data_IF_512477948633
#
_entry.id   IF_512477948633
#
_cell.length_a   1.000
_cell.length_b   1.000
_cell.length_c   1.000
_cell.angle_alpha   90.00
_cell.angle_beta   90.00
_cell.angle_gamma   90.00
#
_symmetry.space_group_name_H-M   'P 1'
#
loop_
_entity.id
_entity.type
_entity.pdbx_description
1 polymer ?
#
# COMPACT_ATOMS: atom_id res chain seq x y z
N UNK A 1 -65.35 -68.85 -68.08
CA UNK A 1 -65.41 -67.70 -67.03
C UNK A 1 -64.47 -67.33 -66.38
N UNK A 2 -63.29 -67.15 -66.28
CA UNK A 2 -62.57 -66.80 -65.73
C UNK A 2 -62.51 -65.51 -64.60
N UNK A 3 -62.15 -65.91 -63.47
CA UNK A 3 -61.58 -64.47 -62.51
C UNK A 3 -60.30 -63.67 -62.71
N UNK A 4 -60.57 -62.60 -62.29
CA UNK A 4 -59.28 -61.36 -62.23
C UNK A 4 -58.56 -61.45 -61.12
N UNK A 5 -57.99 -62.47 -60.64
CA UNK A 5 -56.91 -62.64 -59.63
C UNK A 5 -55.87 -62.10 -59.68
N UNK A 6 -55.32 -60.82 -60.66
CA UNK A 6 -53.95 -60.66 -60.59
C UNK A 6 -53.95 -58.62 -60.43
N UNK A 7 -54.92 -58.22 -60.24
CA UNK A 7 -54.85 -57.23 -59.80
C UNK A 7 -54.46 -56.61 -58.07
N UNK A 8 -54.80 -57.46 -57.50
CA UNK A 8 -55.32 -56.90 -55.98
C UNK A 8 -54.00 -57.56 -55.23
N UNK A 9 -52.80 -58.33 -56.18
CA UNK A 9 -51.25 -57.91 -55.46
C UNK A 9 -50.59 -57.03 -55.66
N UNK A 10 -50.69 -56.36 -57.19
CA UNK A 10 -50.17 -55.84 -57.94
C UNK A 10 -50.35 -53.91 -56.60
N UNK A 11 -51.58 -53.83 -56.33
CA UNK A 11 -52.58 -52.94 -55.45
C UNK A 11 -52.00 -52.99 -53.93
N UNK A 12 -51.95 -54.20 -53.58
CA UNK A 12 -50.93 -54.40 -51.92
C UNK A 12 -49.78 -53.86 -52.46
N UNK A 13 -48.52 -54.40 -54.07
CA UNK A 13 -47.74 -54.29 -53.51
C UNK A 13 -47.36 -52.51 -53.67
N UNK A 14 -47.82 -52.07 -54.45
CA UNK A 14 -48.15 -50.40 -54.44
C UNK A 14 -48.28 -49.80 -53.07
N UNK A 15 -49.55 -50.27 -52.17
CA UNK A 15 -49.56 -49.41 -50.52
C UNK A 15 -48.75 -50.24 -50.13
N UNK A 16 -47.88 -51.07 -50.35
CA UNK A 16 -47.03 -51.25 -49.06
C UNK A 16 -45.41 -50.06 -49.45
N UNK A 17 -45.23 -50.27 -50.90
CA UNK A 17 -44.16 -49.15 -51.24
C UNK A 17 -44.36 -47.73 -50.48
N UNK A 18 -45.64 -47.84 -51.01
CA UNK A 18 -46.34 -45.91 -50.36
C UNK A 18 -46.14 -45.70 -48.86
N UNK A 19 -46.47 -46.90 -48.11
CA UNK A 19 -46.25 -46.78 -46.83
C UNK A 19 -44.95 -46.85 -46.40
N UNK A 20 -44.19 -47.45 -46.82
CA UNK A 20 -42.83 -47.52 -46.71
C UNK A 20 -42.31 -45.97 -46.76
N UNK A 21 -42.23 -45.84 -48.41
CA UNK A 21 -41.95 -44.65 -48.81
C UNK A 21 -42.60 -43.27 -47.62
N UNK A 22 -43.72 -43.06 -47.40
CA UNK A 22 -44.15 -42.26 -46.34
C UNK A 22 -43.54 -42.53 -44.90
N UNK A 23 -43.34 -44.08 -44.35
CA UNK A 23 -42.73 -43.96 -43.17
C UNK A 23 -40.78 -43.36 -43.48
N UNK A 24 -40.27 -43.55 -44.26
CA UNK A 24 -38.85 -42.88 -44.28
C UNK A 24 -38.81 -41.55 -44.73
N UNK A 25 -40.15 -41.13 -45.32
CA UNK A 25 -39.95 -39.67 -44.98
C UNK A 25 -40.43 -39.07 -43.62
N UNK A 26 -41.64 -39.78 -43.04
CA UNK A 26 -41.80 -39.09 -41.78
C UNK A 26 -40.51 -39.43 -41.30
N UNK A 27 -39.55 -40.45 -40.44
CA UNK A 27 -38.35 -40.65 -39.72
C UNK A 27 -37.34 -39.46 -40.17
N UNK A 28 -37.04 -39.55 -41.99
CA UNK A 28 -36.39 -38.49 -42.22
C UNK A 28 -36.97 -36.81 -41.88
N UNK A 29 -38.35 -36.64 -41.80
CA UNK A 29 -38.74 -35.61 -41.14
C UNK A 29 -38.56 -35.53 -39.67
N UNK A 30 -38.44 -36.20 -39.18
CA UNK A 30 -38.72 -36.27 -37.60
C UNK A 30 -37.08 -36.43 -36.99
N UNK A 31 -35.92 -37.01 -38.05
CA UNK A 31 -34.65 -36.94 -37.82
C UNK A 31 -33.82 -35.64 -38.26
N UNK A 32 -34.67 -34.44 -38.17
CA UNK A 32 -34.10 -33.25 -38.13
C UNK A 32 -33.75 -32.88 -37.16
N UNK A 33 -32.62 -32.73 -36.65
CA UNK A 33 -32.61 -32.18 -35.20
C UNK A 33 -33.09 -30.48 -35.38
N UNK A 34 -33.87 -30.13 -34.13
CA UNK A 34 -33.89 -28.69 -34.38
C UNK A 34 -32.75 -27.49 -34.25
N UNK A 35 -32.32 -26.77 -34.86
CA UNK A 35 -31.30 -25.83 -34.72
C UNK A 35 -31.55 -25.43 -33.17
N UNK A 36 -30.20 -25.61 -32.31
CA UNK A 36 -29.91 -24.96 -31.06
C UNK A 36 -29.91 -23.34 -31.53
N UNK A 37 -30.45 -22.45 -30.58
CA UNK A 37 -30.18 -21.50 -30.41
C UNK A 37 -28.49 -20.92 -29.89
N UNK A 38 -27.88 -20.38 -30.53
CA UNK A 38 -26.16 -19.71 -30.19
C UNK A 38 -26.15 -18.27 -30.32
N UNK A 39 -25.64 -17.75 -29.40
CA UNK A 39 -24.73 -16.34 -29.50
C UNK A 39 -23.21 -16.24 -30.09
N UNK A 40 -22.98 -15.57 -30.62
CA UNK A 40 -21.99 -15.82 -31.40
C UNK A 40 -20.89 -14.56 -31.51
N UNK A 41 -19.77 -14.52 -31.76
CA UNK A 41 -19.02 -13.09 -31.20
C UNK A 41 -18.20 -13.79 -32.78
N UNK A 42 -17.88 -12.36 -33.39
CA UNK A 42 -17.04 -11.87 -34.12
C UNK A 42 -15.60 -12.02 -34.09
N UNK A 43 -14.56 -12.98 -34.51
CA UNK A 43 -13.54 -12.90 -34.72
C UNK A 43 -12.63 -11.45 -35.15
N UNK A 44 -12.56 -10.53 -34.41
CA UNK A 44 -11.81 -8.93 -34.74
C UNK A 44 -10.09 -8.91 -34.29
N UNK A 45 -10.02 -8.09 -35.02
CA UNK A 45 -8.45 -7.37 -34.61
C UNK A 45 -8.69 -6.28 -33.63
N UNK A 46 -7.61 -6.20 -32.18
CA UNK A 46 -7.72 -5.26 -31.39
C UNK A 46 -6.53 -5.91 -30.00
N UNK A 47 -6.70 -5.04 -29.00
CA UNK A 47 -5.96 -5.21 -27.94
C UNK A 47 -6.22 -6.07 -26.91
N UNK A 48 -5.02 -6.92 -26.72
CA UNK A 48 -5.36 -7.87 -25.45
C UNK A 48 -4.07 -7.63 -24.00
N UNK A 49 -4.74 -8.03 -23.54
CA UNK A 49 -4.07 -7.78 -22.19
C UNK A 49 -3.74 -9.07 -21.20
N UNK A 50 -2.89 -9.16 -20.37
CA UNK A 50 -2.46 -10.26 -19.66
C UNK A 50 -2.24 -9.39 -18.43
N UNK A 51 -3.63 -10.01 -17.53
CA UNK A 51 -3.45 -9.38 -16.39
C UNK A 51 -4.06 -9.95 -15.16
N UNK A 52 -3.56 -9.36 -13.81
CA UNK A 52 -3.38 -10.28 -12.70
C UNK A 52 -4.00 -9.27 -11.55
N UNK A 53 -5.20 -9.66 -11.35
CA UNK A 53 -6.02 -8.53 -10.16
C UNK A 53 -5.50 -9.54 -8.76
N UNK A 54 -5.76 -8.56 -7.55
CA UNK A 54 -5.35 -8.70 -6.17
C UNK A 54 -6.37 -9.92 -5.88
N UNK A 55 -6.41 -10.69 -5.07
CA UNK A 55 -6.77 -11.57 -4.26
C UNK A 55 -8.06 -10.82 -3.54
N UNK A 56 -7.85 -10.27 -2.78
CA UNK A 56 -8.86 -9.47 -2.45
C UNK A 56 -8.63 -7.80 -2.09
N UNK A 57 -9.77 -6.79 -1.67
CA UNK A 57 -9.53 -5.57 -1.77
C UNK A 57 -8.31 -5.12 -0.90
N UNK A 58 -7.81 -4.27 -2.01
CA UNK A 58 -6.51 -3.07 -1.11
C UNK A 58 -6.89 -2.35 -0.19
N UNK A 59 -6.14 -1.61 -0.09
CA UNK A 59 -6.74 -0.15 0.39
C UNK A 59 -6.07 1.12 0.17
N UNK A 60 -6.26 2.34 0.08
CA UNK A 60 -5.39 3.44 0.15
C UNK A 60 -5.04 3.94 1.66
N UNK A 61 -3.49 4.34 1.14
CA UNK A 61 -2.31 4.19 2.67
C UNK A 61 -1.44 5.41 2.14
N UNK A 62 -1.42 5.93 3.35
CA UNK A 62 -0.55 7.34 3.14
C UNK A 62 1.05 6.87 3.53
N UNK A 63 1.73 7.46 2.21
CA UNK A 63 3.16 6.80 2.83
C UNK A 63 4.07 7.53 4.26
N UNK A 64 3.41 8.06 4.48
CA UNK A 64 3.75 8.63 6.37
C UNK A 64 2.41 8.01 7.32
N UNK A 65 2.20 7.49 8.14
CA UNK A 65 1.39 7.44 9.18
C UNK A 65 1.85 7.38 10.50
N UNK A 66 1.49 7.57 11.45
CA UNK A 66 2.69 7.71 12.68
C UNK A 66 1.50 7.89 13.54
N UNK A 67 1.27 7.05 14.23
CA UNK A 67 0.24 6.78 16.11
C UNK A 67 1.32 7.59 17.48
N UNK A 68 1.02 8.62 17.40
CA UNK A 68 2.23 9.40 18.55
C UNK A 68 1.47 8.99 19.48
N UNK A 69 2.40 8.78 20.63
CA UNK A 69 2.44 8.51 22.20
C UNK A 69 3.24 9.29 23.09
N UNK A 70 2.65 9.96 24.00
CA UNK A 70 3.56 10.35 24.90
C UNK A 70 4.85 9.58 25.42
N UNK A 71 5.79 10.10 25.65
CA UNK A 71 7.22 9.45 26.21
C UNK A 71 6.64 9.27 28.32
N UNK A 72 5.83 10.40 28.64
CA UNK A 72 5.75 10.14 29.90
C UNK A 72 4.26 10.33 30.43
N UNK A 73 4.06 9.91 31.29
CA UNK A 73 2.34 9.77 31.86
C UNK A 73 2.39 11.20 32.51
N UNK A 74 1.06 11.69 32.22
CA UNK A 74 0.75 13.10 32.85
C UNK A 74 -0.98 13.56 32.12
N UNK A 75 -1.33 14.16 33.12
CA UNK A 75 -2.70 15.11 33.25
C UNK A 75 -2.57 15.66 31.53
N UNK A 76 -3.84 16.14 30.52
CA UNK A 76 -3.65 16.80 29.82
C UNK A 76 -3.69 18.26 30.12
N UNK A 77 -2.85 18.99 29.46
CA UNK A 77 -2.69 20.29 30.45
C UNK A 77 -3.47 21.11 28.83
N UNK A 78 -2.70 20.89 28.02
CA UNK A 78 -3.50 21.86 26.53
C UNK A 78 -3.35 20.58 25.11
N UNK A 79 -4.53 20.75 24.19
CA UNK A 79 -4.59 20.27 23.18
C UNK A 79 -4.89 21.30 21.88
N UNK A 80 -4.11 21.52 21.37
CA UNK A 80 -3.30 22.78 20.82
C UNK A 80 -3.82 21.77 19.33
N UNK A 81 -4.55 21.19 18.89
CA UNK A 81 -4.96 20.45 17.40
C UNK A 81 -6.66 19.78 18.02
N UNK A 82 -7.22 19.69 16.53
CA UNK A 82 -8.17 19.36 16.51
C UNK A 82 -8.06 17.83 15.41
N UNK A 83 -9.27 17.25 15.48
CA UNK A 83 -8.91 15.94 14.26
C UNK A 83 -9.45 16.65 13.19
N UNK A 84 -8.66 16.07 12.18
CA UNK A 84 -9.05 17.12 10.30
C UNK A 84 -8.10 18.17 10.52
N UNK A 85 -7.53 18.86 11.74
CA UNK A 85 -6.10 20.29 11.39
C UNK A 85 -5.09 19.27 10.55
N UNK A 86 -5.06 20.51 9.82
CA UNK A 86 -3.91 19.81 9.08
C UNK A 86 -2.81 21.17 9.86
N UNK A 87 -1.48 20.60 10.36
CA UNK A 87 -0.48 20.11 11.29
C UNK A 87 0.93 20.66 10.56
N UNK A 88 1.77 21.71 10.71
CA UNK A 88 3.32 21.56 10.30
C UNK A 88 4.17 20.88 10.97
N UNK A 89 5.07 20.54 10.51
CA UNK A 89 6.59 19.75 11.00
C UNK A 89 7.18 20.75 12.28
N UNK A 90 7.34 19.81 13.33
CA UNK A 90 7.40 20.36 14.71
C UNK A 90 6.41 21.37 15.58
N UNK A 91 4.75 21.78 14.88
CA UNK A 91 4.06 22.31 15.69
C UNK A 91 3.71 21.37 16.81
N UNK A 92 3.27 22.27 18.06
CA UNK A 92 2.64 21.25 19.22
C UNK A 92 1.42 20.97 18.70
N UNK A 93 1.35 19.87 19.49
CA UNK A 93 0.07 18.88 19.39
C UNK A 93 -0.73 18.75 20.70
N UNK A 94 0.08 18.26 21.69
CA UNK A 94 -0.70 18.18 22.81
C UNK A 94 0.57 18.48 24.01
N UNK A 95 -0.02 19.06 25.31
CA UNK A 95 0.96 19.53 26.13
C UNK A 95 0.48 18.60 27.49
N UNK A 96 1.14 18.46 28.10
CA UNK A 96 1.48 17.41 29.81
C UNK A 96 1.48 18.41 30.72
N UNK A 97 0.75 18.62 31.65
CA UNK A 97 0.91 19.23 32.91
C UNK A 97 2.64 18.73 33.26
N UNK A 98 3.23 20.56 33.52
CA UNK A 98 4.66 20.01 33.80
C UNK A 98 5.30 21.21 34.55
N UNK A 99 4.50 21.79 35.58
CA UNK A 99 5.19 22.71 36.58
C UNK A 99 5.94 22.43 37.22
N UNK A 100 6.45 21.15 37.67
CA UNK A 100 7.23 20.13 38.49
C UNK A 100 8.51 20.51 37.81
N UNK A 101 8.58 20.07 36.22
CA UNK A 101 9.54 20.09 35.54
C UNK A 101 9.98 21.66 35.07
N UNK A 102 9.24 22.34 34.75
CA UNK A 102 9.59 24.05 34.79
C UNK A 102 10.03 24.48 36.41
N UNK A 103 9.95 24.00 37.65
CA UNK A 103 10.65 24.43 38.67
C UNK A 103 11.58 23.61 39.09
N UNK A 104 12.10 22.13 38.44
CA UNK A 104 13.63 21.78 38.63
C UNK A 104 13.89 22.33 37.69
N UNK A 105 13.80 22.91 35.93
CA UNK A 105 14.38 23.52 35.39
C UNK A 105 15.14 25.03 35.88
N UNK A 106 13.83 25.84 36.27
CA UNK A 106 14.80 26.94 36.41
C UNK A 106 15.56 27.05 37.75
N UNK A 107 15.38 25.62 39.30
CA UNK A 107 16.36 26.02 40.04
C UNK A 107 18.18 25.44 39.27
N UNK A 108 17.88 24.40 38.33
CA UNK A 108 19.24 23.84 37.64
C UNK A 108 19.87 25.11 37.17
N UNK A 109 18.73 26.10 36.35
CA UNK A 109 19.61 27.29 35.95
C UNK A 109 20.01 28.21 37.13
N UNK A 110 19.35 28.52 38.45
CA UNK A 110 19.71 29.33 39.67
C UNK A 110 21.02 28.54 39.76
N UNK A 111 21.44 27.27 39.73
CA UNK A 111 22.94 26.73 40.29
C UNK A 111 23.62 26.73 39.10
N UNK A 112 23.62 27.12 37.88
CA UNK A 112 24.67 26.87 36.71
C UNK A 112 25.23 28.82 37.51
N UNK A 113 23.97 30.03 37.44
CA UNK A 113 24.54 30.99 37.72
C UNK A 113 25.29 31.35 39.10
N UNK A 114 24.72 30.91 40.37
CA UNK A 114 25.44 30.75 41.58
C UNK A 114 27.30 29.86 40.86
N UNK A 115 27.18 28.76 40.61
CA UNK A 115 28.46 28.46 40.02
C UNK A 115 29.32 29.43 39.25
N UNK A 116 28.49 30.22 38.23
CA UNK A 116 29.65 30.96 37.62
C UNK A 116 29.98 32.23 38.71
N UNK A 117 29.18 32.78 39.76
CA UNK A 117 29.61 33.77 40.51
C UNK A 117 30.71 33.03 41.80
N UNK A 118 30.91 31.93 41.63
CA UNK A 118 32.01 30.86 42.66
C UNK A 118 33.30 31.48 41.35
N UNK A 119 33.12 30.72 40.38
CA UNK A 119 34.24 30.84 39.41
C UNK A 119 34.81 32.46 39.64
N UNK A 120 34.17 33.38 39.28
CA UNK A 120 34.44 34.54 39.41
C UNK A 120 35.38 35.45 40.92
N UNK A 121 34.55 34.62 41.50
CA UNK A 121 35.62 34.73 43.15
C UNK A 121 37.36 33.77 42.97
N UNK A 122 36.91 32.59 42.65
CA UNK A 122 38.42 31.89 42.57
C UNK A 122 39.11 32.24 41.36
N UNK A 123 38.66 32.48 40.49
CA UNK A 123 40.05 32.65 39.36
C UNK A 123 40.53 34.23 39.43
N UNK A 124 39.56 35.04 40.37
CA UNK A 124 40.05 36.37 40.60
C UNK A 124 41.37 36.28 41.74
N UNK A 125 41.21 35.54 42.43
CA UNK A 125 41.97 35.23 43.65
C UNK A 125 43.42 34.30 43.16
N UNK A 126 43.03 33.74 41.90
CA UNK A 126 44.54 32.67 41.45
C UNK A 126 44.97 33.75 40.93
N UNK A 127 44.02 35.04 39.85
CA UNK A 127 45.15 36.10 39.18
C UNK A 127 45.89 36.40 40.09
N UNK A 128 45.07 36.85 41.11
CA UNK A 128 45.81 37.73 42.06
C UNK A 128 47.35 37.39 42.82
N UNK A 129 46.77 35.52 43.04
CA UNK A 129 48.54 35.04 43.58
C UNK A 129 49.41 34.69 42.96
N UNK A 130 49.07 34.62 41.18
CA UNK A 130 49.80 33.94 40.04
C UNK A 130 50.64 35.83 39.66
N UNK A 131 50.40 37.09 39.91
CA UNK A 131 50.75 38.31 40.14
C UNK A 131 51.85 38.07 41.34
N UNK A 132 51.32 37.79 42.39
CA UNK A 132 52.14 38.01 43.68
C UNK A 132 53.51 37.41 42.70
N UNK A 133 53.11 35.69 42.89
CA UNK A 133 54.18 35.00 42.37
C UNK A 133 55.39 35.18 41.03
N UNK A 134 54.79 36.38 40.07
CA UNK A 134 55.61 36.48 39.37
C UNK A 134 57.00 37.93 39.95
N UNK A 135 55.75 39.12 40.98
CA UNK A 135 56.91 39.37 41.38
C UNK A 135 57.88 38.68 42.30
N UNK A 136 57.79 38.47 43.30
CA UNK A 136 58.30 37.40 44.34
C UNK A 136 59.98 37.06 43.35
N UNK A 137 59.41 36.01 42.41
CA UNK A 137 60.74 35.83 41.04
C UNK A 137 61.50 36.88 40.44
N UNK A 138 60.63 37.96 40.18
CA UNK A 138 61.30 39.29 40.18
C UNK A 138 62.15 40.08 40.89
N UNK A 139 62.01 40.12 42.46
CA UNK A 139 62.78 40.43 43.07
C UNK A 139 63.46 39.60 44.15
N UNK A 140 63.94 38.27 43.50
CA UNK A 140 64.54 36.96 43.96
C UNK A 140 65.93 37.28 43.09
N UNK A 141 65.52 37.51 41.61
CA UNK A 141 67.25 38.00 40.66
C UNK A 141 67.41 38.89 41.30
N UNK A 142 66.63 40.47 41.40
CA UNK A 142 67.57 41.01 41.95
C UNK A 142 68.22 41.22 43.77
N UNK A 143 68.01 40.26 44.03
CA UNK A 143 68.39 39.59 45.54
C UNK A 143 67.95 39.80 46.56
N UNK A 144 66.63 40.42 46.47
CA UNK A 144 66.01 40.92 47.63
C UNK A 144 65.15 39.97 48.53
N UNK A 145 65.08 38.63 48.15
CA UNK A 145 63.85 37.33 48.76
C UNK A 145 65.10 36.54 48.44
N UNK A 146 64.74 35.50 49.45
CA UNK A 146 64.97 34.37 49.69
C UNK A 146 63.96 33.02 48.61
N UNK A 147 65.10 32.10 48.38
CA UNK A 147 64.19 31.04 47.40
C UNK A 147 63.00 30.58 48.16
N UNK A 148 62.85 30.35 49.66
CA UNK A 148 61.95 29.74 50.14
C UNK A 148 60.80 30.38 49.93
N UNK A 149 60.89 31.90 49.91
CA UNK A 149 59.69 32.91 50.02
C UNK A 149 58.88 32.59 48.29
N UNK A 150 60.13 32.66 47.37
CA UNK A 150 59.72 32.10 45.47
C UNK A 150 58.82 31.21 45.77
N UNK A 151 59.48 29.77 46.26
CA UNK A 151 58.90 28.57 46.13
C UNK A 151 57.54 28.67 46.65
N UNK A 152 56.86 29.39 48.09
CA UNK A 152 55.70 29.29 48.37
C UNK A 152 54.80 30.36 47.82
N UNK A 153 55.17 31.77 47.35
CA UNK A 153 54.17 32.13 46.37
C UNK A 153 54.15 31.54 45.54
N UNK A 154 54.91 30.66 44.82
CA UNK A 154 54.81 29.67 43.34
C UNK A 154 53.62 28.56 43.57
N UNK A 155 53.81 27.43 44.76
CA UNK A 155 52.81 26.72 45.40
C UNK A 155 51.63 27.31 45.49
N UNK A 156 51.57 28.29 46.32
CA UNK A 156 50.11 29.36 46.24
C UNK A 156 49.55 30.09 45.11
N UNK A 157 49.93 30.26 44.39
CA UNK A 157 49.62 30.17 42.99
C UNK A 157 49.20 29.32 42.12
N UNK A 158 50.56 27.97 41.99
CA UNK A 158 49.24 26.69 41.77
C UNK A 158 48.12 25.93 42.20
N UNK A 159 48.15 26.18 43.76
CA UNK A 159 46.96 25.86 44.71
C UNK A 159 45.81 27.27 44.29
N UNK A 160 45.77 28.07 43.44
CA UNK A 160 44.65 28.52 43.37
C UNK A 160 44.30 28.62 42.24
N UNK A 161 45.23 28.40 41.18
CA UNK A 161 45.27 27.61 39.68
C UNK A 161 44.23 26.71 39.82
N UNK A 162 44.53 25.40 40.35
CA UNK A 162 44.12 24.35 40.54
C UNK A 162 42.32 24.45 41.56
N UNK A 163 41.94 25.58 41.82
CA UNK A 163 40.82 25.92 42.90
C UNK A 163 40.10 26.66 41.65
N UNK A 164 40.60 27.35 40.84
CA UNK A 164 39.96 28.13 39.91
C UNK A 164 39.27 27.09 39.05
N UNK A 165 39.89 26.18 38.66
CA UNK A 165 40.07 24.81 37.27
C UNK A 165 38.47 24.15 38.09
N UNK A 166 38.54 23.95 39.23
CA UNK A 166 37.95 22.87 39.96
C UNK A 166 36.59 23.68 40.16
N UNK A 167 36.53 24.51 40.46
CA UNK A 167 35.17 25.64 40.09
C UNK A 167 34.78 25.72 38.87
N UNK A 168 35.25 25.82 37.52
CA UNK A 168 34.90 25.73 36.69
C UNK A 168 34.52 24.31 35.85
N UNK A 169 34.83 23.33 36.51
CA UNK A 169 34.38 22.35 35.95
C UNK A 169 33.11 21.81 37.24
N UNK A 170 32.81 22.83 38.40
CA UNK A 170 31.44 22.63 38.73
C UNK A 170 30.07 23.36 37.81
N UNK A 171 30.94 24.39 37.23
CA UNK A 171 29.83 24.90 36.35
C UNK A 171 28.93 24.24 34.79
N UNK A 172 30.83 23.09 34.64
CA UNK A 172 30.46 22.20 33.67
C UNK A 172 29.19 21.08 33.91
N UNK A 173 29.61 20.82 35.24
CA UNK A 173 28.41 19.75 35.74
C UNK A 173 26.76 20.74 36.64
N UNK A 174 26.86 21.78 36.75
CA UNK A 174 25.58 22.68 36.53
C UNK A 174 24.91 22.41 35.19
N UNK A 175 25.74 22.82 34.34
CA UNK A 175 25.02 23.07 33.17
C UNK A 175 24.63 21.48 32.42
N UNK A 176 25.24 20.49 32.58
CA UNK A 176 24.69 19.01 32.07
C UNK A 176 23.64 18.73 33.08
N UNK A 177 23.07 19.54 34.22
CA UNK A 177 21.87 19.27 35.24
C UNK A 177 21.35 20.24 34.07
N UNK A 178 21.11 21.07 33.93
CA UNK A 178 20.11 22.31 33.19
C UNK A 178 19.81 21.27 31.94
N UNK A 179 21.03 20.64 31.15
CA UNK A 179 20.24 19.95 29.80
C UNK A 179 19.55 18.59 30.15
N UNK A 180 19.50 17.64 31.28
CA UNK A 180 18.89 16.62 31.98
C UNK A 180 17.10 17.18 32.29
N UNK A 181 17.50 18.44 32.59
CA UNK A 181 15.78 18.87 33.27
C UNK A 181 14.74 19.75 31.76
N UNK A 182 16.23 19.96 31.43
CA UNK A 182 15.40 20.48 29.96
C UNK A 182 14.53 19.27 28.96
N UNK A 183 15.70 18.32 28.91
CA UNK A 183 15.20 17.01 27.93
C UNK A 183 13.82 16.27 29.00
N UNK A 184 13.86 16.31 30.20
CA UNK A 184 12.63 15.79 31.11
C UNK A 184 11.60 16.90 30.49
N UNK A 185 11.62 17.93 30.75
CA UNK A 185 10.43 18.99 30.55
C UNK A 185 10.27 18.70 29.24
N UNK A 186 11.00 18.40 27.92
CA UNK A 186 10.77 18.43 26.22
C UNK A 186 9.74 16.97 26.34
N UNK A 187 9.65 15.87 27.20
CA UNK A 187 9.33 14.85 27.30
C UNK A 187 7.63 14.85 27.26
N UNK A 188 6.99 16.35 27.89
CA UNK A 188 6.18 16.57 28.32
C UNK A 188 4.95 17.28 27.04
N UNK A 189 5.39 17.56 26.50
CA UNK A 189 5.36 18.15 25.09
C UNK A 189 5.04 17.02 23.98
N UNK A 190 4.07 16.81 22.86
CA UNK A 190 3.99 15.57 21.49
C UNK A 190 4.10 17.07 20.87
N UNK A 191 5.24 17.19 19.95
CA UNK A 191 5.05 17.75 18.65
C UNK A 191 4.84 17.03 17.26
N UNK A 192 4.56 17.13 15.92
CA UNK A 192 4.22 16.94 15.11
C UNK A 192 5.65 16.54 14.10
N UNK A 193 6.16 15.24 14.14
CA UNK A 193 7.40 14.74 13.37
C UNK A 193 7.36 14.83 11.94
N UNK A 194 5.84 15.08 11.05
CA UNK A 194 6.12 15.80 9.71
C UNK A 194 5.04 16.52 9.38
N UNK A 195 4.66 17.18 8.62
CA UNK A 195 3.22 18.62 7.97
C UNK A 195 2.50 16.97 7.73
N UNK A 196 0.99 17.00 8.11
CA UNK A 196 0.10 16.61 7.72
C UNK A 196 -0.72 16.84 8.40
N UNK A 197 -1.68 15.66 8.08
CA UNK A 197 -3.62 16.05 8.92
C UNK A 197 -3.39 14.92 9.84
N UNK A 198 -4.10 15.55 11.42
CA UNK A 198 -4.47 15.11 12.53
C UNK A 198 -5.81 13.79 12.11
N UNK A 199 -5.54 12.73 12.71
CA UNK A 199 -6.78 11.85 11.84
C UNK A 199 -7.45 11.41 13.03
N UNK A 200 -6.92 11.15 14.20
CA UNK A 200 -7.51 10.74 15.52
C UNK A 200 -6.95 11.52 16.66
N UNK A 201 -7.55 11.91 17.87
CA UNK A 201 -7.26 12.41 18.86
C UNK A 201 -7.62 11.13 19.96
N UNK A 202 -6.77 10.49 20.84
CA UNK A 202 -7.45 9.78 21.88
C UNK A 202 -7.07 11.03 23.32
N UNK A 203 -8.09 10.80 24.37
CA UNK A 203 -7.85 11.78 25.38
C UNK A 203 -8.43 13.32 25.20
N UNK A 204 -8.94 13.91 26.18
CA UNK A 204 -9.22 15.44 26.74
C UNK A 204 -8.37 16.03 27.83
N UNK A 205 -8.71 17.51 27.30
CA UNK A 205 -8.10 18.19 28.73
C UNK A 205 -8.55 17.78 29.73
N UNK A 206 -7.91 17.72 30.51
CA UNK A 206 -8.13 17.35 32.11
C UNK A 206 -7.79 15.96 32.20
N UNK A 207 -7.64 14.91 31.18
CA UNK A 207 -7.54 13.52 31.52
C UNK A 207 -5.94 13.54 31.76
N UNK A 208 -5.94 12.34 31.88
CA UNK A 208 -4.37 11.76 32.09
C UNK A 208 -4.21 10.82 31.06
N UNK A 209 -2.92 10.83 30.12
CA UNK A 209 -2.35 10.61 29.11
C UNK A 209 -1.60 9.50 29.68
N UNK A 210 -1.11 8.14 29.58
CA UNK A 210 -0.06 7.03 29.57
C UNK A 210 0.33 7.03 28.81
N UNK A 211 1.99 6.51 29.02
CA UNK A 211 2.83 6.18 28.08
C UNK A 211 2.22 4.66 27.26
N UNK A 212 2.59 4.40 26.29
CA UNK A 212 2.48 2.92 25.65
C UNK A 212 3.67 2.35 26.10
N UNK A 213 3.86 1.69 27.33
CA UNK A 213 4.90 0.56 28.06
C UNK A 213 4.63 -0.71 26.78
N UNK A 214 6.35 -0.74 27.08
CA UNK A 214 6.81 -2.44 25.92
C UNK A 214 5.81 -3.50 26.03
N UNK A 215 5.17 -3.86 25.38
CA UNK A 215 4.20 -5.09 25.23
C UNK A 215 2.42 -4.79 25.72
N UNK A 216 2.44 -3.91 25.90
CA UNK A 216 0.97 -3.11 26.29
C UNK A 216 0.25 -2.23 25.22
N UNK A 217 -0.28 -3.05 24.58
CA UNK A 217 -1.31 -2.31 23.73
C UNK A 217 -1.81 -1.09 23.89
N UNK A 218 -1.82 0.16 24.42
CA UNK A 218 -2.24 1.66 24.83
C UNK A 218 -2.86 1.92 23.63
N UNK A 219 -4.08 2.89 23.64
CA UNK A 219 -4.28 3.69 22.33
C UNK A 219 -2.67 4.49 22.06
N UNK A 220 -2.86 5.31 21.18
CA UNK A 220 -2.05 6.25 20.74
C UNK A 220 -2.79 7.13 20.85
N UNK A 221 -2.20 8.42 21.34
CA UNK A 221 -2.63 9.76 22.02
C UNK A 221 -3.40 10.71 20.80
N UNK A 222 -1.86 10.63 19.32
CA UNK A 222 -2.53 11.38 18.42
C UNK A 222 -1.96 10.41 16.93
N UNK A 223 -3.12 10.11 16.00
CA UNK A 223 -2.69 9.59 14.89
C UNK A 223 -2.40 10.52 13.54
N UNK A 224 -1.66 10.72 13.21
CA UNK A 224 -1.37 11.91 12.39
C UNK A 224 -0.82 11.11 10.83
N UNK A 225 -1.63 11.93 9.58
CA UNK A 225 -1.30 11.24 8.33
C UNK A 225 -0.69 12.39 7.59
N UNK A 226 0.09 11.37 6.78
CA UNK A 226 0.85 12.58 5.47
C UNK A 226 -0.22 12.73 4.54
N UNK A 227 -1.16 13.05 4.07
CA UNK A 227 -2.08 13.32 3.05
C UNK A 227 -1.70 14.11 1.71
N UNK A 228 -0.46 14.20 1.60
CA UNK A 228 0.54 14.89 0.51
C UNK A 228 0.92 13.57 -0.18
N UNK A 229 0.75 12.45 -0.01
CA UNK A 229 1.77 10.93 -0.47
C UNK A 229 0.38 9.98 -0.42
N UNK A 230 -0.14 9.47 -1.46
CA UNK A 230 -0.56 8.40 -1.32
C UNK A 230 0.04 7.22 -1.94
N UNK A 231 -0.74 6.06 -1.33
CA UNK A 231 -0.43 4.96 -2.62
C UNK A 231 -1.08 3.68 -2.05
N UNK A 232 -1.68 2.89 -3.11
CA UNK A 232 -2.41 1.56 -2.68
C UNK A 232 -1.65 0.49 -2.36
N UNK A 233 -2.09 0.10 -1.33
CA UNK A 233 -1.71 -1.34 -0.98
C UNK A 233 -2.36 -2.69 -1.15
N UNK A 234 -2.03 -3.58 -2.24
CA UNK A 234 -2.70 -4.56 -2.44
C UNK A 234 -2.40 -5.86 -2.21
N UNK A 235 -3.02 -6.86 -1.56
CA UNK A 235 -2.64 -8.37 -1.64
C UNK A 235 -2.93 -9.14 -2.76
N UNK A 236 -1.51 -9.35 -3.16
CA UNK A 236 -1.86 -10.79 -4.23
C UNK A 236 -1.45 -12.04 -3.62
N UNK A 237 -1.97 -12.19 -4.91
CA UNK A 237 -2.32 -14.53 -4.71
C UNK A 237 -0.27 -14.69 -4.59
N UNK A 238 -0.21 -16.02 -3.52
CA UNK A 238 1.25 -16.16 -3.96
C UNK A 238 1.78 -16.67 -4.94
N UNK A 239 1.14 -17.09 -5.74
CA UNK A 239 1.21 -18.23 -7.12
C UNK A 239 1.63 -16.92 -8.12
N UNK A 240 0.89 -15.74 -8.14
CA UNK A 240 0.85 -15.02 -9.08
C UNK A 240 1.78 -13.68 -8.98
N UNK A 241 2.45 -13.76 -7.34
CA UNK A 241 3.43 -12.73 -6.97
C UNK A 241 4.91 -13.03 -7.54
N UNK A 242 5.37 -14.21 -7.90
CA UNK A 242 6.61 -14.03 -8.73
C UNK A 242 6.40 -13.62 -10.39
N UNK A 243 5.54 -13.40 -10.53
CA UNK A 243 5.39 -12.76 -11.78
C UNK A 243 5.12 -11.14 -11.91
N UNK A 244 4.88 -10.81 -10.88
CA UNK A 244 4.75 -8.99 -10.17
C UNK A 244 6.28 -8.48 -10.18
N UNK A 245 6.15 -7.57 -10.51
CA UNK A 245 7.80 -6.71 -10.37
C UNK A 245 7.91 -4.94 -10.89
N UNK A 246 8.56 -4.30 -9.69
CA UNK A 246 8.57 -2.77 -9.54
C UNK A 246 8.82 -2.53 -10.92
N UNK A 247 7.65 -1.35 -11.32
CA UNK A 247 7.53 -0.49 -12.29
C UNK A 247 6.93 -1.24 -13.67
N UNK A 248 5.82 -2.77 -13.28
CA UNK A 248 4.47 -3.01 -14.23
C UNK A 248 3.59 -1.61 -13.95
N UNK A 249 2.92 -1.28 -15.06
CA UNK A 249 1.94 -0.66 -15.08
C UNK A 249 0.63 -1.39 -14.35
N UNK A 250 -0.36 -0.15 -13.49
CA UNK A 250 -1.18 -0.88 -13.47
C UNK A 250 -2.32 -0.50 -13.47
N UNK A 251 -3.91 -1.28 -13.50
CA UNK A 251 -4.96 -0.64 -13.32
C UNK A 251 -5.74 -0.24 -11.88
N UNK A 252 -6.18 1.09 -11.57
CA UNK A 252 -6.44 1.28 -10.08
C UNK A 252 -7.82 1.40 -10.11
N UNK A 253 -8.53 0.54 -9.78
CA UNK A 253 -9.99 1.10 -9.29
C UNK A 253 -10.34 1.15 -7.80
N UNK A 254 -11.26 2.36 -7.30
CA UNK A 254 -11.64 2.71 -6.06
C UNK A 254 -12.73 2.52 -6.20
N UNK A 255 -13.71 2.13 -4.84
CA UNK A 255 -14.78 1.93 -4.84
C UNK A 255 -15.65 3.15 -4.79
N UNK A 256 -15.11 3.43 -3.87
CA UNK A 256 -15.85 5.48 -3.69
C UNK A 256 -16.00 6.20 -5.23
N UNK A 257 -15.23 5.55 -5.72
CA UNK A 257 -14.73 6.30 -7.24
C UNK A 257 -15.18 5.76 -8.72
N UNK A 258 -17.11 4.88 -8.57
CA UNK A 258 -17.46 4.00 -9.55
C UNK A 258 -17.03 4.49 -10.63
N UNK A 259 -16.72 3.37 -11.45
CA UNK A 259 -16.29 3.46 -13.27
C UNK A 259 -15.38 4.62 -13.49
N UNK A 260 -14.54 4.88 -12.35
CA UNK A 260 -13.02 5.61 -12.63
C UNK A 260 -12.46 4.54 -12.62
N UNK A 261 -11.41 4.46 -13.20
CA UNK A 261 -9.59 3.68 -13.30
C UNK A 261 -8.60 4.58 -13.65
N UNK A 262 -7.80 4.23 -12.53
CA UNK A 262 -6.65 5.17 -12.57
C UNK A 262 -5.44 4.61 -12.66
N UNK A 263 -4.65 5.44 -13.97
CA UNK A 263 -3.35 4.54 -14.17
C UNK A 263 -2.19 4.51 -13.07
N UNK A 264 -1.52 3.80 -13.37
CA UNK A 264 -0.20 3.45 -11.92
C UNK A 264 0.61 2.73 -12.20
N UNK A 265 1.66 2.69 -11.63
CA UNK A 265 2.80 1.72 -11.48
C UNK A 265 2.89 0.56 -10.27
N UNK A 266 3.37 -0.76 -10.22
CA UNK A 266 4.10 -1.62 -9.10
C UNK A 266 5.19 -0.51 -8.27
N UNK A 267 4.92 -0.03 -7.33
CA UNK A 267 6.12 1.11 -6.46
C UNK A 267 7.70 -0.35 -6.36
N UNK A 268 6.86 -1.69 -5.30
CA UNK A 268 7.52 -2.50 -4.34
C UNK A 268 6.50 -3.30 -4.33
N UNK A 269 6.94 -4.97 -4.31
CA UNK A 269 6.74 -6.03 -4.23
C UNK A 269 7.08 -6.53 -2.42
N UNK A 270 6.47 -6.62 -1.45
CA UNK A 270 6.90 -7.29 -0.54
C UNK A 270 7.70 -8.37 -0.63
N UNK A 271 9.03 -8.37 0.61
CA UNK A 271 9.81 -9.45 0.23
C UNK A 271 9.65 -10.62 1.06
N UNK A 272 8.25 -10.98 1.66
CA UNK A 272 7.22 -11.71 2.41
C UNK A 272 6.18 -12.39 2.37
N UNK A 273 5.75 -13.74 2.33
CA UNK A 273 4.59 -13.96 2.28
C UNK A 273 3.61 -13.43 3.77
N UNK A 274 2.66 -12.79 3.69
CA UNK A 274 1.43 -13.01 4.70
C UNK A 274 0.67 -14.17 4.59
N UNK A 275 0.68 -15.00 5.58
CA UNK A 275 -0.38 -15.94 6.03
C UNK A 275 -1.51 -15.30 7.18
N UNK A 276 -2.55 -15.21 6.61
CA UNK A 276 -3.75 -15.00 7.94
C UNK A 276 -4.37 -16.51 7.57
N UNK A 277 -4.58 -17.07 9.72
CA UNK A 277 -5.27 -17.90 9.45
C UNK A 277 -6.88 -18.04 8.68
N UNK A 278 -6.59 -18.88 8.37
CA UNK A 278 -8.00 -19.24 7.39
C UNK A 278 -7.73 -18.23 6.22
N UNK A 279 -7.33 -17.73 5.62
CA UNK A 279 -6.86 -16.92 4.26
C UNK A 279 -6.26 -16.91 3.39
N UNK A 280 -6.03 -17.22 2.30
CA UNK A 280 -5.41 -16.85 1.25
C UNK A 280 -3.75 -16.29 1.76
N UNK A 281 -2.78 -17.26 1.48
CA UNK A 281 -1.86 -16.52 1.21
C UNK A 281 -1.13 -15.60 0.36
N UNK A 282 -0.83 -14.55 1.03
CA UNK A 282 -0.84 -13.25 0.02
C UNK A 282 0.29 -12.54 0.34
N UNK A 283 1.57 -12.11 -0.75
CA UNK A 283 2.43 -10.77 -1.32
C UNK A 283 1.88 -9.35 -1.74
N UNK A 284 2.00 -8.38 -0.46
CA UNK A 284 1.41 -7.14 -0.23
C UNK A 284 2.52 -6.32 -1.34
N UNK A 285 1.79 -5.69 -2.59
CA UNK A 285 2.21 -4.74 -3.42
C UNK A 285 1.77 -3.48 -2.77
N UNK A 286 2.99 -2.70 -3.43
CA UNK A 286 2.38 -1.44 -2.90
C UNK A 286 2.38 -0.86 -4.31
N UNK A 287 1.25 -0.10 -4.73
CA UNK A 287 1.20 0.34 -6.05
C UNK A 287 1.02 2.22 -5.76
N UNK A 288 1.25 2.91 -6.81
CA UNK A 288 1.72 4.40 -6.62
C UNK A 288 0.92 4.88 -8.25
N UNK A 289 0.36 5.54 -7.61
CA UNK A 289 -0.62 6.83 -9.01
C UNK A 289 0.42 7.40 -9.97
N UNK A 290 0.28 7.18 -11.27
CA UNK A 290 0.66 8.15 -12.46
C UNK A 290 0.68 9.74 -12.20
N UNK A 291 -0.54 10.06 -11.66
CA UNK A 291 -1.30 11.34 -11.67
C UNK A 291 -2.32 11.62 -10.56
N UNK A 292 -1.45 11.77 -9.12
CA UNK A 292 -2.16 11.59 -8.11
C UNK A 292 -2.96 13.01 -7.97
N UNK A 293 -2.51 14.16 -8.50
CA UNK A 293 -2.76 15.13 -8.59
C UNK A 293 -4.63 15.23 -9.59
N UNK A 294 -5.10 14.06 -10.36
CA UNK A 294 -6.17 14.34 -11.24
C UNK A 294 -7.18 13.10 -10.56
N UNK A 295 -6.89 13.13 -9.28
CA UNK A 295 -8.04 11.84 -8.54
C UNK A 295 -9.27 12.73 -7.56
N UNK A 296 -8.40 13.78 -7.19
CA UNK A 296 -9.16 14.76 -6.42
C UNK A 296 -8.85 14.08 -5.05
N UNK A 297 -9.01 14.63 -4.20
CA UNK A 297 -9.46 13.75 -2.38
C UNK A 297 -9.63 12.87 -2.52
N UNK A 298 -9.04 11.98 -1.29
CA UNK A 298 -8.44 10.49 -1.24
C UNK A 298 -8.37 10.40 -0.02
N UNK A 299 -9.65 9.55 0.73
CA UNK A 299 -9.43 9.36 1.97
C UNK A 299 -8.47 7.84 2.41
N UNK A 300 -7.59 8.57 3.13
CA UNK A 300 -6.80 6.52 4.03
C UNK A 300 -7.49 6.18 4.17
N UNK A 301 -7.71 4.42 3.82
CA UNK A 301 -8.59 3.48 4.51
C UNK A 301 -9.93 3.16 3.02
N UNK A 302 -9.69 3.71 1.81
CA UNK A 302 -10.67 3.85 0.92
C UNK A 302 -10.22 2.08 0.35
N UNK A 303 -11.44 1.24 0.06
CA UNK A 303 -10.98 0.18 -0.68
C UNK A 303 -10.38 0.34 -1.90
N UNK A 304 -9.50 -0.22 -2.45
CA UNK A 304 -9.22 -0.65 -4.03
C UNK A 304 -8.45 -1.91 -4.80
N UNK A 305 -9.22 -1.94 -5.73
CA UNK A 305 -8.63 -3.30 -6.91
C UNK A 305 -7.84 -2.51 -7.25
N UNK A 306 -6.50 -3.79 -7.65
CA UNK A 306 -5.30 -2.96 -8.28
C UNK A 306 -5.42 -4.56 -9.53
N UNK A 307 -5.16 -4.60 -10.63
CA UNK A 307 -5.10 -5.00 -11.65
C UNK A 307 -3.75 -5.02 -13.04
N UNK A 308 -2.70 -5.76 -12.32
CA UNK A 308 -1.63 -5.54 -12.71
C UNK A 308 -1.24 -6.02 -14.16
N UNK A 309 -0.76 -5.29 -14.56
CA UNK A 309 -0.85 -5.79 -16.33
C UNK A 309 0.54 -5.78 -16.76
N UNK A 310 0.37 -7.71 -16.86
CA UNK A 310 1.81 -8.65 -17.31
C UNK A 310 2.48 -7.58 -18.63
N UNK A 311 1.29 -7.92 -19.81
CA UNK A 311 1.88 -7.98 -21.06
C UNK A 311 0.45 -7.29 -21.73
N UNK A 312 0.89 -6.20 -23.32
CA UNK A 312 -0.10 -5.95 -23.74
C UNK A 312 0.68 -5.97 -25.26
N UNK A 313 -0.62 -6.70 -25.84
CA UNK A 313 -0.56 -6.66 -27.68
C UNK A 313 -1.41 -6.15 -28.24
N UNK A 314 -0.95 -4.85 -29.15
CA UNK A 314 -1.75 -4.34 -29.68
C UNK A 314 -2.18 -4.99 -31.00
N UNK A 315 -3.38 -4.82 -31.59
CA UNK A 315 -4.00 -5.07 -33.08
C UNK A 315 -3.84 -6.86 -33.75
N UNK A 316 -4.06 -7.39 -32.12
CA UNK A 316 -4.10 -8.72 -32.74
C UNK A 316 -4.93 -9.59 -32.69
N UNK A 317 -5.35 -11.04 -33.62
CA UNK A 317 -6.59 -11.30 -33.53
C UNK A 317 -7.03 -11.67 -32.50
N UNK A 318 -7.87 -11.58 -31.87
CA UNK A 318 -8.21 -11.97 -30.52
C UNK A 318 -10.12 -12.50 -30.77
N UNK A 319 -10.38 -13.34 -29.41
CA UNK A 319 -11.74 -13.79 -29.76
C UNK A 319 -12.26 -13.63 -27.88
N UNK A 320 -13.18 -13.51 -27.91
CA UNK A 320 -13.92 -13.49 -26.51
C UNK A 320 -13.20 -14.99 -25.33
N UNK A 321 -12.75 -14.65 -24.64
CA UNK A 321 -12.72 -15.51 -23.71
C UNK A 321 -13.41 -16.95 -23.54
N UNK A 322 -14.54 -16.76 -23.64
CA UNK A 322 -16.50 -17.23 -23.39
C UNK A 322 -16.32 -18.16 -24.54
N UNK A 323 -15.27 -17.65 -25.95
CA UNK A 323 -15.41 -18.64 -27.16
C UNK A 323 -14.74 -19.87 -26.54
N UNK A 324 -13.61 -20.15 -26.15
CA UNK A 324 -12.31 -20.55 -25.43
C UNK A 324 -13.04 -22.16 -24.72
N UNK A 325 -13.08 -23.60 -25.01
CA UNK A 325 -13.53 -24.81 -24.49
C UNK A 325 -12.06 -25.13 -24.06
N UNK A 326 -12.27 -26.55 -23.41
CA UNK A 326 -10.56 -27.21 -22.74
C UNK A 326 -10.11 -27.41 -23.80
N UNK A 327 -8.47 -27.30 -23.55
CA UNK A 327 -7.43 -27.31 -24.49
C UNK A 327 -7.46 -26.51 -25.95
N UNK A 328 -8.32 -25.65 -26.11
CA UNK A 328 -8.15 -24.39 -26.67
C UNK A 328 -9.01 -24.94 -27.66
N UNK A 329 -9.83 -25.57 -27.70
CA UNK A 329 -11.27 -25.74 -28.74
C UNK A 329 -12.43 -24.53 -29.22
N UNK A 330 -12.91 -24.83 -29.94
CA UNK A 330 -13.46 -23.23 -30.26
C UNK A 330 -14.85 -23.79 -31.48
N UNK A 331 -15.70 -23.54 -31.26
CA UNK A 331 -16.86 -23.99 -32.07
C UNK A 331 -16.89 -22.60 -32.99
N UNK A 332 -16.75 -23.25 -34.53
CA UNK A 332 -17.20 -22.44 -35.58
C UNK A 332 -17.79 -22.23 -36.27
N UNK A 333 -18.95 -21.48 -36.53
CA UNK A 333 -20.07 -21.28 -37.09
C UNK A 333 -19.74 -20.87 -38.47
N UNK A 334 -20.07 -22.40 -39.50
CA UNK A 334 -19.77 -22.74 -40.88
C UNK A 334 -21.26 -22.90 -41.52
N UNK A 335 -21.67 -22.10 -42.37
CA UNK A 335 -23.54 -21.93 -42.90
C UNK A 335 -24.41 -22.40 -41.56
N UNK A 336 -24.84 -23.46 -41.76
CA UNK A 336 -26.14 -23.65 -40.69
C UNK A 336 -25.58 -24.42 -39.08
N UNK A 337 -24.23 -24.96 -39.89
CA UNK A 337 -23.02 -26.25 -38.50
C UNK A 337 -22.30 -25.87 -37.96
N UNK A 338 -22.11 -26.28 -36.69
CA UNK A 338 -20.98 -25.89 -35.71
C UNK A 338 -19.45 -26.83 -36.14
N UNK A 339 -18.85 -26.40 -36.71
CA UNK A 339 -17.44 -26.62 -36.54
C UNK A 339 -16.32 -26.63 -35.80
N UNK A 340 -15.65 -27.22 -34.91
CA UNK A 340 -15.12 -27.82 -34.08
C UNK A 340 -13.47 -27.59 -34.69
N UNK A 341 -12.78 -26.54 -33.98
CA UNK A 341 -11.53 -26.18 -34.35
C UNK A 341 -10.59 -26.23 -33.13
N UNK A 342 -9.16 -26.58 -33.12
CA UNK A 342 -7.61 -25.99 -32.29
C UNK A 342 -7.44 -25.01 -32.70
N UNK A 343 -7.75 -23.99 -31.49
CA UNK A 343 -7.01 -22.67 -31.92
C UNK A 343 -5.59 -22.65 -30.73
N UNK A 344 -4.54 -22.42 -31.37
CA UNK A 344 -3.48 -21.72 -30.45
C UNK A 344 -3.60 -20.45 -29.79
N UNK A 345 -4.18 -20.46 -28.83
CA UNK A 345 -4.10 -18.80 -27.99
C UNK A 345 -2.94 -18.40 -27.23
N UNK A 346 -2.54 -17.21 -27.41
CA UNK A 346 -1.44 -16.32 -26.80
C UNK A 346 -1.78 -15.68 -25.60
N UNK A 347 -1.32 -14.05 -25.45
CA UNK A 347 -2.23 -13.73 -23.87
C UNK A 347 -3.17 -13.87 -23.77
N UNK A 348 -4.14 -13.65 -22.46
CA UNK A 348 -5.65 -13.86 -22.62
C UNK A 348 -5.86 -13.14 -20.90
N UNK A 349 -7.29 -12.87 -20.70
CA UNK A 349 -7.56 -12.42 -20.00
C UNK A 349 -9.20 -12.62 -19.62
N UNK A 350 -9.89 -12.54 -18.71
CA UNK A 350 -11.14 -12.65 -18.70
C UNK A 350 -11.85 -12.34 -19.84
N UNK A 351 -11.85 -11.32 -20.43
CA UNK A 351 -12.58 -10.66 -21.39
C UNK A 351 -12.28 -11.37 -22.81
N UNK A 352 -11.11 -11.26 -22.94
CA UNK A 352 -10.31 -11.43 -24.16
C UNK A 352 -9.16 -12.94 -24.26
N UNK A 353 -8.64 -13.40 -25.54
CA UNK A 353 -7.96 -14.21 -25.57
C UNK A 353 -7.17 -13.99 -27.31
N UNK A 354 -6.30 -13.46 -27.41
CA UNK A 354 -5.21 -13.49 -28.33
C UNK A 354 -5.29 -14.90 -29.32
N UNK A 355 -5.28 -14.87 -30.43
CA UNK A 355 -5.56 -15.86 -31.33
C UNK A 355 -4.00 -16.07 -32.37
N UNK A 356 -3.09 -17.21 -32.04
CA UNK A 356 -2.16 -16.94 -32.66
C UNK A 356 -2.64 -17.80 -34.27
N UNK A 357 -2.82 -18.40 -33.85
CA UNK A 357 -3.26 -19.97 -35.30
C UNK A 357 -5.16 -20.43 -35.02
N UNK A 358 -5.29 -20.95 -36.11
CA UNK A 358 -6.71 -21.83 -35.96
C UNK A 358 -7.72 -20.79 -36.36
N UNK A 359 -7.84 -18.95 -36.26
CA UNK A 359 -9.36 -18.77 -36.99
C UNK A 359 -8.24 -17.93 -38.06
N UNK A 360 -9.70 -17.27 -38.45
CA UNK A 360 -9.17 -16.15 -39.71
C UNK A 360 -9.95 -14.60 -39.03
N UNK A 361 -9.79 -13.68 -39.50
CA UNK A 361 -10.68 -12.17 -39.01
C UNK A 361 -12.20 -12.23 -39.62
N UNK A 362 -13.09 -12.08 -39.16
CA UNK A 362 -14.87 -12.53 -39.74
C UNK A 362 -15.10 -13.61 -39.38
N UNK A 363 -14.76 -14.55 -38.99
CA UNK A 363 -15.44 -15.84 -38.78
C UNK A 363 -16.16 -15.46 -37.65
N UNK A 364 -17.57 -16.16 -37.35
CA UNK A 364 -17.96 -16.20 -36.06
C UNK A 364 -17.91 -17.44 -35.26
N UNK A 365 -17.44 -16.87 -33.90
CA UNK A 365 -17.45 -18.53 -32.37
C UNK A 365 -18.54 -18.00 -32.00
N UNK A 366 -18.89 -19.40 -31.01
CA UNK A 366 -20.00 -19.94 -30.45
C UNK A 366 -19.66 -19.22 -29.06
N UNK A 367 -20.07 -18.37 -28.34
CA UNK A 367 -19.58 -17.81 -26.77
C UNK A 367 -20.70 -18.47 -25.95
N UNK A 368 -21.66 -19.37 -26.53
CA UNK A 368 -22.46 -20.19 -25.68
C UNK A 368 -23.02 -21.56 -25.30
N UNK A 369 -21.43 -21.76 -24.97
CA UNK A 369 -20.78 -23.14 -25.36
C UNK A 369 -21.31 -23.54 -23.55
N UNK A 370 -21.93 -23.39 -22.81
CA UNK A 370 -22.70 -24.06 -22.08
C UNK A 370 -23.89 -24.71 -22.19
N UNK A 371 -24.57 -24.33 -22.92
CA UNK A 371 -25.89 -24.38 -23.98
C UNK A 371 -26.16 -25.91 -24.13
N UNK A 372 -27.73 -26.57 -23.68
CA UNK A 372 -27.19 -27.97 -24.61
C UNK A 372 -27.61 -28.18 -25.54
N UNK A 373 -26.91 -28.96 -26.58
CA UNK A 373 -27.15 -29.48 -27.49
C UNK A 373 -25.84 -28.64 -28.41
N UNK A 374 -25.41 -27.72 -28.07
CA UNK A 374 -23.98 -27.03 -28.06
C UNK A 374 -22.80 -28.28 -28.87
N UNK A 375 -22.54 -28.49 -29.76
CA UNK A 375 -21.71 -29.12 -29.77
C UNK A 375 -21.00 -29.35 -31.53
N UNK A 376 -19.71 -29.80 -31.98
CA UNK A 376 -19.45 -30.03 -32.93
C UNK A 376 -20.71 -30.72 -33.81
N UNK A 377 -20.71 -30.43 -35.25
CA UNK A 377 -22.26 -31.02 -36.21
C UNK A 377 -23.77 -30.60 -35.65
N UNK A 378 -23.53 -29.41 -34.79
CA UNK A 378 -24.77 -29.23 -34.41
C UNK A 378 -25.26 -28.17 -35.86
N UNK A 379 -27.05 -27.93 -35.86
CA UNK A 379 -27.18 -27.22 -36.58
C UNK A 379 -27.53 -26.20 -35.68
N UNK A 380 -27.20 -25.11 -36.20
CA UNK A 380 -27.90 -23.81 -35.05
C UNK A 380 -28.09 -22.61 -35.69
N UNK A 381 -28.77 -21.61 -34.86
CA UNK A 381 -29.44 -20.43 -35.86
C UNK A 381 -29.02 -19.58 -34.65
N UNK A 382 -28.63 -18.44 -35.43
CA UNK A 382 -27.61 -17.23 -34.69
C UNK A 382 -28.63 -16.45 -34.05
N UNK A 383 -28.74 -16.33 -32.92
CA UNK A 383 -29.17 -15.36 -31.89
C UNK A 383 -28.57 -13.89 -31.76
N UNK A 384 -29.18 -13.13 -32.15
CA UNK A 384 -28.44 -11.92 -32.02
C UNK A 384 -28.61 -11.23 -30.42
N UNK A 385 -27.54 -11.11 -29.97
CA UNK A 385 -27.15 -10.71 -28.67
C UNK A 385 -27.91 -9.86 -28.25
N UNK A 386 -29.21 -10.28 -27.34
CA UNK A 386 -30.30 -8.91 -26.58
C UNK A 386 -29.02 -8.20 -25.71
N UNK A 387 -28.87 -7.17 -25.79
CA UNK A 387 -28.20 -6.12 -24.92
C UNK A 387 -29.05 -6.22 -23.53
N UNK A 388 -28.63 -6.85 -22.48
CA UNK A 388 -28.92 -7.19 -21.16
C UNK A 388 -28.74 -5.65 -21.07
N UNK A 389 -29.45 -5.34 -20.49
CA UNK A 389 -29.57 -3.62 -20.04
C UNK A 389 -28.87 -3.31 -17.97
#
# INVERSE_FOLDING_TARGET
MSPPFRSQWLRRGLITLAVLGAVVAVVMWFGRSKPVPVIVAEVGRGKVESTIANTRAGSVEACQRTRLSMITGGRIEVLAVKEGDRVKKGQLLMKLWNDDQQAQHALALAQVDTARKRVGEACTAADAAAREARRQAELREQGFVSIAREDAAHAEAEAKRAACAAVQADVRQAQARVNVTRVEQSRTALVAPFAGTVAKIVGEVGEYSTPSPPGVPTPPAIDLIDDSCLYVKAPMDEVDAPRVYAGLSVRISIDALPKRSFPGRVKRVAPFVTAVEKQARTVDIDVTFDEPNAIGPLLVGYSADVEVILGVRENVLRVPTAALGEGGRVLVVDGEQLVERTVKSGLSNWEYAEVLEGLSGGERVVTSLEREGVKAGARVTVESPTARR
#
